data_IF_600595537198
#
_entry.id   IF_600595537198
#
_cell.length_a   1.000
_cell.length_b   1.000
_cell.length_c   1.000
_cell.angle_alpha   90.00
_cell.angle_beta   90.00
_cell.angle_gamma   90.00
#
_symmetry.space_group_name_H-M   'P 1'
#
loop_
_entity.id
_entity.type
_entity.pdbx_description
1 polymer ?
#
# COMPACT_ATOMS: atom_id res chain seq x y z
N UNK A 1 10.81 -13.66 -5.89
CA UNK A 1 9.89 -12.28 -5.06
C UNK A 1 11.03 -10.99 -6.10
N UNK A 2 9.72 -10.14 -6.79
CA UNK A 2 9.96 -8.58 -7.10
C UNK A 2 9.95 -7.89 -5.64
N UNK A 3 11.14 -6.82 -5.55
CA UNK A 3 11.66 -6.09 -4.25
C UNK A 3 11.77 -4.83 -4.85
N UNK A 4 10.94 -3.77 -4.82
CA UNK A 4 11.18 -2.24 -5.31
C UNK A 4 10.70 -1.57 -3.96
N UNK A 5 11.48 0.07 -4.09
CA UNK A 5 11.64 1.18 -2.98
C UNK A 5 10.75 2.27 -3.74
N UNK A 6 9.84 2.45 -3.33
CA UNK A 6 8.83 3.76 -3.98
C UNK A 6 9.20 4.78 -3.09
N UNK A 7 8.45 6.13 -3.52
CA UNK A 7 8.23 7.75 -2.65
C UNK A 7 6.81 7.37 -2.92
N UNK A 8 5.97 7.46 -1.37
CA UNK A 8 4.85 7.61 -1.55
C UNK A 8 4.68 9.33 -1.35
N UNK A 9 3.39 9.92 -1.89
CA UNK A 9 2.94 11.32 -1.66
C UNK A 9 1.79 11.14 -0.09
N UNK A 10 1.22 10.28 0.27
CA UNK A 10 0.24 9.75 1.39
C UNK A 10 0.09 8.79 1.60
N UNK A 11 0.21 8.04 2.61
CA UNK A 11 0.13 6.78 3.55
C UNK A 11 -1.01 6.70 4.15
N UNK A 12 -1.72 7.48 4.87
CA UNK A 12 -3.09 7.51 5.63
C UNK A 12 -4.62 7.47 4.05
N UNK A 13 -4.85 7.02 4.08
CA UNK A 13 -6.19 6.65 3.84
C UNK A 13 -7.59 6.77 4.41
N UNK A 14 -8.60 7.77 4.74
CA UNK A 14 -9.93 7.50 4.94
C UNK A 14 -10.60 5.99 4.64
N UNK A 15 -11.01 5.63 6.00
CA UNK A 15 -11.01 4.02 6.09
C UNK A 15 -13.11 4.04 5.80
N UNK A 16 -13.55 2.85 5.43
CA UNK A 16 -14.97 2.72 5.42
C UNK A 16 -15.11 1.60 5.95
N UNK A 17 -14.55 1.09 6.82
CA UNK A 17 -14.64 0.03 7.63
C UNK A 17 -15.24 0.71 9.02
N UNK A 18 -16.01 -0.40 9.65
CA UNK A 18 -16.85 0.09 10.88
C UNK A 18 -15.58 0.04 12.02
N UNK A 19 -15.17 0.94 12.95
CA UNK A 19 -14.36 0.63 14.12
C UNK A 19 -12.66 1.41 13.69
N UNK A 20 -12.47 1.49 12.25
CA UNK A 20 -10.94 2.35 11.86
C UNK A 20 -11.78 3.80 10.97
N UNK A 21 -10.81 4.62 11.37
CA UNK A 21 -11.14 5.83 10.64
C UNK A 21 -9.93 6.35 9.30
N UNK A 22 -9.21 5.23 9.58
CA UNK A 22 -7.87 5.31 9.11
C UNK A 22 -7.09 3.98 8.67
N UNK A 23 -6.43 4.10 7.59
CA UNK A 23 -5.53 2.77 6.89
C UNK A 23 -4.40 3.37 6.41
N UNK A 24 -3.45 2.37 7.42
CA UNK A 24 -1.86 3.02 6.76
C UNK A 24 -1.56 1.84 5.56
N UNK A 25 -0.85 2.44 4.52
CA UNK A 25 -0.54 1.73 3.64
C UNK A 25 0.96 1.72 3.04
N UNK A 26 1.79 0.84 3.84
CA UNK A 26 3.16 0.95 3.76
C UNK A 26 3.82 0.46 2.70
N UNK A 27 3.00 -0.28 1.99
CA UNK A 27 3.25 -1.70 0.65
C UNK A 27 2.61 -1.57 -0.10
N UNK A 28 2.72 -2.00 -1.57
CA UNK A 28 1.98 -2.10 -2.48
C UNK A 28 2.68 -3.31 -3.22
N UNK A 29 1.59 -4.20 -3.54
CA UNK A 29 1.57 -5.88 -3.74
C UNK A 29 1.39 -6.90 -2.56
N UNK A 30 2.17 -8.25 -2.56
CA UNK A 30 1.79 -9.02 -1.93
C UNK A 30 2.97 -10.30 -1.78
N UNK A 31 3.14 -10.84 -0.86
CA UNK A 31 4.43 -11.97 -0.93
C UNK A 31 3.60 -13.42 -0.65
N UNK A 32 2.25 -13.31 -0.64
CA UNK A 32 1.54 -14.90 -0.53
C UNK A 32 0.88 -14.84 -1.20
N UNK A 33 0.14 -13.54 -2.32
CA UNK A 33 -0.57 -14.27 -3.51
C UNK A 33 -1.64 -15.01 -3.47
N UNK A 34 -2.46 -14.89 -2.33
CA UNK A 34 -4.22 -15.24 -2.58
C UNK A 34 -4.98 -15.22 -3.79
N UNK A 35 -5.27 -16.45 -4.19
CA UNK A 35 -6.15 -16.49 -5.95
C UNK A 35 -7.63 -15.58 -5.46
N UNK A 36 -7.69 -15.75 -4.32
CA UNK A 36 -9.00 -15.03 -3.95
C UNK A 36 -8.79 -13.31 -3.44
N UNK A 37 -7.52 -12.94 -3.71
CA UNK A 37 -7.34 -11.83 -3.16
C UNK A 37 -8.24 -10.52 -3.95
N UNK A 38 -8.75 -9.61 -3.33
CA UNK A 38 -9.60 -9.24 -3.77
C UNK A 38 -8.17 -7.92 -4.02
N UNK A 39 -7.23 -7.59 -3.26
CA UNK A 39 -6.61 -6.74 -3.82
C UNK A 39 -5.88 -6.67 -5.20
N UNK A 40 -5.44 -8.02 -5.60
CA UNK A 40 -4.83 -8.35 -7.11
C UNK A 40 -5.18 -7.07 -8.05
N UNK A 41 -6.21 -6.45 -7.81
CA UNK A 41 -6.61 -5.46 -8.98
C UNK A 41 -6.05 -4.30 -8.94
N UNK A 42 -5.39 -3.98 -7.58
CA UNK A 42 -4.41 -2.74 -7.90
C UNK A 42 -3.30 -2.79 -8.25
N UNK A 43 -3.16 -3.82 -8.94
CA UNK A 43 -1.61 -4.22 -9.93
C UNK A 43 -2.20 -3.31 -11.17
N UNK A 44 -3.05 -2.76 -11.68
CA UNK A 44 -3.00 -1.69 -12.69
C UNK A 44 -3.07 -0.32 -12.18
N UNK A 45 -2.78 -0.08 -10.88
CA UNK A 45 -2.15 1.48 -10.39
C UNK A 45 -1.21 1.27 -9.92
N UNK A 46 -0.37 0.48 -9.69
CA UNK A 46 0.39 0.29 -9.09
C UNK A 46 2.15 0.00 -10.43
N UNK A 47 1.42 -0.36 -11.70
CA UNK A 47 2.76 -0.63 -13.01
C UNK A 47 2.96 -1.90 -12.49
N UNK A 48 2.20 -2.99 -11.97
CA UNK A 48 2.45 -4.36 -12.13
C UNK A 48 1.38 -5.30 -12.43
N UNK A 49 0.63 -4.90 -13.67
CA UNK A 49 0.18 -4.99 -14.88
C UNK A 49 0.74 -7.04 -15.57
N UNK A 50 1.95 -6.35 -15.49
CA UNK A 50 2.51 -7.69 -16.20
C UNK A 50 3.60 -8.52 -15.16
N UNK A 51 3.17 -8.21 -13.65
CA UNK A 51 3.99 -8.98 -12.64
C UNK A 51 2.62 -10.07 -12.21
N UNK A 52 2.72 -11.67 -11.79
CA UNK A 52 2.02 -12.19 -11.16
C UNK A 52 1.23 -11.80 -9.66
N UNK A 53 0.47 -11.98 -9.52
CA UNK A 53 0.14 -11.61 -7.63
C UNK A 53 0.53 -12.49 -7.07
N UNK A 54 1.28 -12.40 -5.67
CA UNK A 54 1.57 -12.73 -4.98
C UNK A 54 3.42 -12.26 -5.16
N UNK A 55 4.21 -12.33 -6.33
CA UNK A 55 5.34 -12.49 -6.61
C UNK A 55 6.31 -10.74 -6.75
N UNK A 56 5.33 -9.71 -5.76
CA UNK A 56 6.33 -8.45 -6.10
C UNK A 56 5.57 -8.08 -4.47
N UNK A 57 6.30 -6.86 -4.41
CA UNK A 57 6.21 -5.87 -3.20
C UNK A 57 6.80 -4.84 -3.36
N UNK A 58 6.30 -3.90 -3.68
CA UNK A 58 6.88 -2.30 -2.86
C UNK A 58 6.75 -1.80 -1.63
N UNK A 59 8.23 -1.55 -1.36
CA UNK A 59 8.22 -0.30 -0.15
C UNK A 59 8.53 0.64 0.19
N UNK A 60 7.14 1.59 0.44
CA UNK A 60 7.34 3.08 0.25
C UNK A 60 7.93 3.62 1.66
N UNK A 61 9.32 3.94 1.49
CA UNK A 61 10.69 3.97 1.90
C UNK A 61 9.98 5.25 2.67
N UNK A 62 9.47 6.78 2.36
CA UNK A 62 9.14 7.84 3.03
C UNK A 62 8.35 7.33 4.43
N UNK A 63 7.52 6.48 4.29
CA UNK A 63 6.36 6.34 4.98
C UNK A 63 6.71 6.45 6.64
N UNK A 64 7.30 6.73 7.73
CA UNK A 64 7.80 7.60 9.04
C UNK A 64 7.20 8.69 8.65
N UNK A 65 7.80 9.22 8.01
CA UNK A 65 8.05 10.91 7.78
C UNK A 65 6.99 11.21 7.12
N UNK A 66 6.15 10.79 6.15
CA UNK A 66 4.46 11.02 6.00
C UNK A 66 3.75 10.66 6.86
N UNK A 67 3.89 9.83 7.55
CA UNK A 67 2.73 9.21 8.43
C UNK A 67 2.71 10.51 9.72
N UNK A 68 4.21 10.98 10.15
CA UNK A 68 4.10 11.68 11.34
C UNK A 68 3.56 13.16 10.66
N UNK A 69 3.75 13.60 9.30
CA UNK A 69 3.36 15.19 8.85
C UNK A 69 1.57 14.56 8.72
N UNK A 70 0.93 13.78 8.62
CA UNK A 70 -0.28 13.36 7.92
C UNK A 70 -0.92 13.03 8.83
N UNK A 71 -0.57 12.73 10.18
CA UNK A 71 -1.11 12.68 11.62
C UNK A 71 -1.38 13.90 12.18
N UNK A 72 0.19 14.43 11.94
CA UNK A 72 -0.23 15.71 12.27
C UNK A 72 -1.34 16.85 12.06
N UNK A 73 -1.80 16.85 10.97
CA UNK A 73 -3.06 17.39 10.07
C UNK A 73 -3.98 17.05 10.74
N UNK A 74 -4.38 15.51 11.37
CA UNK A 74 -5.58 15.60 11.76
C UNK A 74 -5.90 15.75 13.43
N UNK A 75 -5.00 15.89 13.85
CA UNK A 75 -5.22 16.43 15.52
C UNK A 75 -5.76 18.31 15.38
#
# INVERSE_FOLDING_TARGET
MKLATKQAKSILTPSKLPGADYVVNPYSGCAFGCVYCYAEFTRKFTGHMGDEWGTYVDAKINTPEIFEKEIANLT
#
